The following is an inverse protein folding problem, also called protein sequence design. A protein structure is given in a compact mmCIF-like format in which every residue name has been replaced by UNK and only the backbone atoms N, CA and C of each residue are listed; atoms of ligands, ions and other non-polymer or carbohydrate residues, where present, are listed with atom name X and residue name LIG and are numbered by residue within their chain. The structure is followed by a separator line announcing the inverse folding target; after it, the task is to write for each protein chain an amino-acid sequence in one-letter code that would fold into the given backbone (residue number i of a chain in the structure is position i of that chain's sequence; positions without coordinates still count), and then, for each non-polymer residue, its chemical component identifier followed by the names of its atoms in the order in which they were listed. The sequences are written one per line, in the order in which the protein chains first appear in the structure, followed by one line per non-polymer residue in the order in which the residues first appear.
data_IF_171752088542
#
_entry.id   IF_171752088542
#
_cell.length_a   1.000
_cell.length_b   1.000
_cell.length_c   1.000
_cell.angle_alpha   90.00
_cell.angle_beta   90.00
_cell.angle_gamma   90.00
#
_symmetry.space_group_name_H-M   'P 1'
#
loop_
_entity.id
_entity.type
_entity.pdbx_description
1 polymer ?
#
# COMPACT_ATOMS: atom_id res chain seq x y z
N UNK A 1 35.87 5.53 -39.00
CA UNK A 1 36.68 4.47 -38.15
C UNK A 1 36.55 5.44 -36.81
N UNK A 2 35.91 6.13 -35.43
CA UNK A 2 35.97 5.76 -34.30
C UNK A 2 37.00 5.74 -33.35
N UNK A 3 37.62 6.92 -32.33
CA UNK A 3 36.39 7.11 -31.19
C UNK A 3 36.87 7.97 -30.04
N UNK A 4 36.69 9.10 -29.80
CA UNK A 4 35.16 8.81 -28.59
C UNK A 4 35.77 8.50 -27.05
N UNK A 5 35.84 9.67 -26.36
CA UNK A 5 35.42 9.66 -24.91
C UNK A 5 35.35 10.89 -24.61
N UNK A 6 34.43 11.53 -24.50
CA UNK A 6 34.08 12.40 -23.06
C UNK A 6 34.17 11.92 -21.69
N UNK A 7 34.29 12.74 -21.03
CA UNK A 7 33.95 12.70 -19.42
C UNK A 7 32.96 12.08 -18.73
N UNK A 8 32.77 11.05 -17.98
CA UNK A 8 31.88 10.65 -17.37
C UNK A 8 31.12 11.77 -16.91
N UNK A 9 29.51 11.71 -17.78
CA UNK A 9 28.77 12.31 -16.54
C UNK A 9 28.07 11.82 -14.82
N UNK A 10 27.97 13.20 -14.02
CA UNK A 10 27.80 12.63 -12.74
C UNK A 10 26.64 12.21 -12.61
N UNK A 11 26.49 11.31 -11.43
CA UNK A 11 25.25 10.54 -10.51
C UNK A 11 24.23 11.40 -10.35
N UNK A 12 23.31 11.41 -11.31
CA UNK A 12 22.00 11.92 -10.61
C UNK A 12 21.79 11.53 -9.55
N UNK A 13 21.45 11.53 -8.30
CA UNK A 13 21.02 11.43 -7.34
C UNK A 13 19.42 11.54 -7.65
N UNK A 14 18.37 10.48 -7.65
CA UNK A 14 17.03 10.68 -8.02
C UNK A 14 16.66 10.84 -6.91
N UNK A 15 16.40 12.48 -6.66
CA UNK A 15 15.47 13.22 -5.65
C UNK A 15 14.40 12.30 -5.48
N UNK A 16 13.84 11.09 -4.52
CA UNK A 16 12.98 10.12 -3.77
C UNK A 16 12.12 11.76 -3.55
N UNK A 17 11.58 12.18 -3.96
CA UNK A 17 10.41 12.96 -3.29
C UNK A 17 9.54 12.36 -2.88
N UNK A 18 9.76 11.78 -1.79
CA UNK A 18 9.08 11.54 -0.41
C UNK A 18 7.87 12.76 -0.19
N UNK A 19 6.61 12.86 -0.48
CA UNK A 19 5.43 14.04 -0.57
C UNK A 19 5.13 13.33 0.62
N UNK A 20 4.65 14.44 1.83
CA UNK A 20 3.68 13.74 2.71
C UNK A 20 2.33 14.35 2.23
N UNK A 21 1.56 13.41 2.98
CA UNK A 21 -0.23 13.64 2.48
C UNK A 21 -0.07 14.83 3.24
N UNK A 22 0.70 14.95 4.20
CA UNK A 22 -0.15 16.40 5.01
C UNK A 22 0.49 17.64 3.87
N UNK A 23 1.69 17.56 3.36
CA UNK A 23 2.28 18.70 2.96
C UNK A 23 1.32 18.58 2.02
N UNK A 24 0.82 17.63 0.74
CA UNK A 24 -0.15 17.48 -0.39
C UNK A 24 -1.21 18.26 0.06
N UNK A 25 -1.63 18.01 0.90
CA UNK A 25 -3.30 18.66 1.41
C UNK A 25 -3.35 20.04 1.53
N UNK A 26 -1.97 20.48 2.75
CA UNK A 26 -1.75 21.76 2.55
C UNK A 26 -1.31 22.89 0.89
N UNK A 27 -0.85 21.95 0.82
CA UNK A 27 -0.24 22.64 -0.92
C UNK A 27 -1.68 22.58 -1.82
N UNK A 28 -2.24 21.75 -1.63
CA UNK A 28 -3.70 21.61 -2.62
C UNK A 28 -4.13 22.79 -2.07
N UNK A 29 -4.45 23.32 -0.64
CA UNK A 29 -5.28 24.35 -0.16
C UNK A 29 -4.91 25.50 -0.82
N UNK A 30 -3.76 25.14 -0.35
CA UNK A 30 -2.84 26.91 -0.73
C UNK A 30 -3.31 27.37 -2.39
N UNK A 31 -3.36 25.99 -3.21
CA UNK A 31 -3.49 26.23 -4.72
C UNK A 31 -4.74 26.42 -5.27
N UNK A 32 -5.74 25.67 -4.33
CA UNK A 32 -7.36 25.85 -4.84
C UNK A 32 -7.84 27.04 -4.03
N UNK A 33 -7.32 28.02 -3.52
CA UNK A 33 -7.78 29.61 -3.11
C UNK A 33 -9.08 29.56 -2.67
N UNK A 34 -10.17 28.90 -3.30
CA UNK A 34 -11.28 29.11 -2.98
C UNK A 34 -12.34 27.91 -2.07
N UNK A 35 -13.03 28.14 -1.30
CA UNK A 35 -14.72 27.93 -1.27
C UNK A 35 -14.66 26.19 -0.25
N UNK A 36 -15.84 26.72 0.53
CA UNK A 36 -16.65 25.27 1.33
C UNK A 36 -15.66 25.50 2.71
N UNK A 37 -16.68 26.04 3.67
CA UNK A 37 -17.03 25.31 5.22
C UNK A 37 -16.03 23.97 5.73
N UNK A 38 -14.46 24.78 5.60
CA UNK A 38 -13.63 23.24 6.73
C UNK A 38 -12.38 24.46 6.64
N UNK A 39 -11.71 24.43 5.50
CA UNK A 39 -10.37 25.48 5.50
C UNK A 39 -10.47 26.84 4.74
N UNK A 40 -9.55 28.16 5.38
CA UNK A 40 -9.73 29.19 4.90
C UNK A 40 -8.42 29.52 4.47
N UNK A 41 -8.28 30.24 3.18
CA UNK A 41 -7.19 30.79 2.76
C UNK A 41 -7.44 32.61 2.73
N UNK A 42 -6.58 32.91 3.61
CA UNK A 42 -7.44 34.74 3.69
C UNK A 42 -5.63 35.08 4.22
N UNK A 43 -5.56 36.25 3.59
CA UNK A 43 -4.37 37.27 3.41
C UNK A 43 -2.89 36.53 3.60
N UNK A 44 -3.10 35.89 2.61
CA UNK A 44 -1.76 34.63 2.35
C UNK A 44 -1.23 33.73 2.86
N UNK A 45 -2.37 32.91 3.91
CA UNK A 45 -1.98 32.18 4.94
C UNK A 45 -3.43 30.94 4.70
N UNK A 46 -2.67 30.21 5.38
CA UNK A 46 -4.03 29.17 5.88
C UNK A 46 -4.50 29.04 6.91
N UNK A 47 -5.50 28.78 6.95
CA UNK A 47 -6.56 28.70 8.13
C UNK A 47 -7.18 27.90 7.98
N UNK A 48 -6.85 26.57 9.56
CA UNK A 48 -7.58 25.16 9.93
C UNK A 48 -8.50 25.89 11.23
N UNK A 49 -9.51 24.61 11.34
CA UNK A 49 -10.42 24.56 12.32
C UNK A 49 -9.12 22.84 13.49
N UNK A 50 -9.38 23.08 14.73
CA UNK A 50 -8.88 21.98 15.36
C UNK A 50 -9.44 20.77 14.93
N UNK A 51 -10.94 20.44 14.44
CA UNK A 51 -11.34 19.23 13.26
C UNK A 51 -10.62 18.61 12.67
N UNK A 52 -10.33 19.73 11.33
CA UNK A 52 -9.21 20.20 10.57
C UNK A 52 -7.95 19.39 10.21
N UNK A 53 -7.11 20.16 11.74
CA UNK A 53 -5.94 19.53 12.28
C UNK A 53 -6.46 18.07 12.76
N UNK A 54 -7.19 17.94 13.20
CA UNK A 54 -7.73 16.02 13.08
C UNK A 54 -7.33 15.59 12.21
N UNK A 55 -7.97 15.66 11.26
CA UNK A 55 -8.00 14.95 9.92
C UNK A 55 -6.34 15.20 9.24
N UNK A 56 -6.23 16.64 9.17
CA UNK A 56 -4.74 16.35 8.40
C UNK A 56 -3.49 15.60 9.21
N UNK A 57 -3.35 15.70 10.33
CA UNK A 57 -2.32 14.55 11.23
C UNK A 57 -2.88 13.34 11.67
N UNK A 58 -4.15 12.96 11.31
CA UNK A 58 -4.56 11.53 11.35
C UNK A 58 -4.87 11.47 13.10
N UNK A 59 -5.09 12.34 13.94
CA UNK A 59 -5.78 12.10 15.31
C UNK A 59 -6.71 12.76 15.61
N UNK A 60 -7.79 12.58 16.85
CA UNK A 60 -8.46 13.07 17.34
C UNK A 60 -8.67 15.14 17.45
N UNK A 61 -9.92 15.17 17.70
CA UNK A 61 -9.49 17.18 17.76
C UNK A 61 -8.97 16.90 19.55
N UNK A 62 -8.98 16.08 20.33
CA UNK A 62 -9.08 16.28 21.47
C UNK A 62 -7.09 16.69 21.76
N UNK A 63 -6.64 15.41 20.84
CA UNK A 63 -5.25 15.91 21.05
C UNK A 63 -4.80 17.29 20.14
N UNK A 64 -5.03 17.34 19.24
CA UNK A 64 -4.96 18.68 18.70
C UNK A 64 -5.15 20.04 19.73
N UNK A 65 -6.22 19.89 20.81
CA UNK A 65 -6.96 20.58 21.84
C UNK A 65 -5.37 20.65 23.01
N UNK A 66 -4.93 19.73 23.26
CA UNK A 66 -4.06 19.64 24.17
C UNK A 66 -2.64 19.79 23.62
N UNK A 67 -2.60 20.17 22.28
CA UNK A 67 -1.00 20.40 21.65
C UNK A 67 -1.35 21.86 21.80
N UNK A 68 -2.46 22.46 21.03
CA UNK A 68 -2.39 23.90 21.08
C UNK A 68 -2.20 24.64 22.82
N UNK A 69 -2.85 23.67 23.60
CA UNK A 69 -2.96 24.46 24.92
C UNK A 69 -1.61 24.26 25.50
N UNK A 70 -0.36 23.14 25.02
CA UNK A 70 1.27 23.07 25.81
C UNK A 70 1.98 24.20 24.73
N UNK A 71 1.80 24.53 23.22
CA UNK A 71 2.41 25.62 22.50
C UNK A 71 2.43 26.94 23.14
N UNK A 72 0.59 27.34 23.88
CA UNK A 72 0.54 28.43 24.07
C UNK A 72 1.33 28.70 25.16
N UNK A 73 0.89 27.60 26.55
CA UNK A 73 1.33 27.61 27.87
C UNK A 73 3.23 27.74 27.83
N UNK A 74 3.92 27.09 26.82
CA UNK A 74 5.26 27.11 26.25
C UNK A 74 5.64 28.17 26.03
N UNK A 75 5.08 29.42 25.65
CA UNK A 75 4.96 30.84 24.81
C UNK A 75 5.81 30.16 23.86
N UNK A 76 5.45 29.29 22.82
CA UNK A 76 6.02 29.13 21.47
C UNK A 76 5.13 30.04 20.25
N UNK A 77 3.98 29.58 20.56
CA UNK A 77 3.08 31.42 19.68
C UNK A 77 2.54 32.12 20.97
N UNK A 78 2.23 33.22 20.49
CA UNK A 78 1.18 33.81 21.09
C UNK A 78 -0.34 33.68 19.98
N UNK A 79 -1.38 33.32 21.05
CA UNK A 79 -2.42 33.11 20.91
C UNK A 79 -3.26 33.91 19.88
N UNK A 80 -2.88 35.54 20.66
CA UNK A 80 -4.00 36.49 19.55
C UNK A 80 -3.26 36.44 17.88
N UNK A 81 -1.90 35.98 17.69
CA UNK A 81 -1.42 36.35 16.72
C UNK A 81 -1.81 35.42 15.60
N UNK A 82 -2.24 33.89 16.47
CA UNK A 82 -2.30 32.46 15.44
C UNK A 82 -4.12 32.59 15.38
N UNK A 83 -4.61 32.99 15.98
CA UNK A 83 -5.95 32.61 15.93
C UNK A 83 -7.12 33.34 15.32
N UNK A 84 -7.95 33.14 14.64
CA UNK A 84 -8.68 34.03 14.12
C UNK A 84 -10.54 33.66 13.97
N UNK A 85 -11.13 34.22 14.43
CA UNK A 85 -12.65 33.70 14.52
C UNK A 85 -13.48 33.67 12.74
N UNK A 86 -13.66 32.81 12.02
CA UNK A 86 -14.66 32.74 10.68
C UNK A 86 -15.52 32.57 11.51
N UNK A 87 -17.33 33.22 10.39
CA UNK A 87 -18.43 32.80 10.44
C UNK A 87 -18.30 31.73 9.48
N UNK A 88 -18.97 30.58 10.03
CA UNK A 88 -19.37 29.18 9.42
C UNK A 88 -20.60 29.00 8.97
N UNK A 89 -21.66 29.13 8.15
CA UNK A 89 -22.75 28.54 7.96
C UNK A 89 -22.66 27.18 8.19
N UNK A 90 -23.24 26.20 8.65
CA UNK A 90 -23.25 25.30 8.99
C UNK A 90 -24.70 24.71 7.64
N UNK A 91 -24.91 23.69 7.68
CA UNK A 91 -25.42 22.05 6.97
C UNK A 91 -27.11 22.81 7.43
N UNK A 92 -27.26 23.12 8.45
CA UNK A 92 -28.58 23.92 8.86
C UNK A 92 -28.81 24.96 8.73
N UNK A 93 -28.41 25.83 8.27
CA UNK A 93 -28.17 27.14 7.76
C UNK A 93 -27.79 28.22 8.88
N UNK A 94 -27.43 27.83 9.97
CA UNK A 94 -27.20 28.21 11.05
C UNK A 94 -25.29 29.05 11.04
N UNK A 95 -25.24 30.40 11.37
CA UNK A 95 -24.13 30.51 11.58
C UNK A 95 -23.50 30.68 12.99
N UNK A 96 -22.59 29.74 12.55
CA UNK A 96 -21.25 29.83 14.20
C UNK A 96 -19.93 30.76 13.86
N UNK A 97 -19.49 31.56 15.02
CA UNK A 97 -17.98 31.58 14.68
C UNK A 97 -17.37 30.00 15.52
N UNK A 98 -16.40 30.34 14.63
CA UNK A 98 -15.19 28.97 14.60
C UNK A 98 -13.94 29.56 14.97
N UNK A 99 -13.42 29.05 15.77
CA UNK A 99 -12.02 29.20 16.21
C UNK A 99 -11.17 28.70 14.54
N UNK A 100 -9.89 29.38 13.95
CA UNK A 100 -9.27 28.62 13.30
C UNK A 100 -7.75 29.52 13.72
N UNK A 101 -7.29 28.51 13.04
CA UNK A 101 -5.25 28.44 13.46
C UNK A 101 -4.66 28.79 12.34
N UNK A 102 -3.50 29.65 12.09
CA UNK A 102 -3.15 29.97 10.94
C UNK A 102 -1.95 28.81 10.75
N UNK A 103 -1.36 28.61 9.49
CA UNK A 103 -0.47 28.11 9.10
C UNK A 103 0.91 28.07 10.23
N UNK A 104 1.46 28.78 10.87
CA UNK A 104 2.56 28.56 11.81
C UNK A 104 1.82 27.52 13.28
N UNK A 105 0.04 27.76 13.71
CA UNK A 105 0.06 26.93 14.44
C UNK A 105 -0.08 25.69 13.82
N UNK A 106 -0.52 25.52 12.65
CA UNK A 106 -0.48 24.04 11.96
C UNK A 106 1.10 23.28 12.17
N UNK A 107 1.86 24.55 11.30
CA UNK A 107 3.35 23.74 11.57
C UNK A 107 3.93 23.15 13.46
N UNK A 108 3.16 24.28 13.88
CA UNK A 108 4.07 23.68 15.78
C UNK A 108 3.01 22.56 15.86
N UNK A 109 1.82 22.31 15.79
CA UNK A 109 0.73 21.37 16.43
C UNK A 109 1.20 20.09 15.16
N UNK A 110 2.00 19.94 14.34
CA UNK A 110 2.43 18.71 13.45
C UNK A 110 3.96 18.44 13.89
N UNK A 111 4.76 18.94 14.80
CA UNK A 111 5.76 18.87 15.06
C UNK A 111 5.41 18.22 16.28
N UNK A 112 4.46 18.42 17.33
CA UNK A 112 3.86 18.10 18.75
C UNK A 112 3.27 16.96 18.63
N UNK A 113 2.77 16.77 17.59
CA UNK A 113 2.00 15.35 17.31
C UNK A 113 2.54 13.94 16.77
N UNK A 114 1.95 12.91 17.21
CA UNK A 114 2.74 11.41 17.10
C UNK A 114 1.70 10.70 16.80
N UNK A 115 1.81 11.06 14.87
CA UNK A 115 0.91 10.02 13.99
C UNK A 115 2.07 9.74 12.61
N UNK A 116 1.83 9.03 12.27
CA UNK A 116 2.24 8.63 10.78
C UNK A 116 2.17 9.81 9.57
N UNK A 117 1.29 10.52 9.63
CA UNK A 117 0.75 11.90 9.36
C UNK A 117 1.82 12.60 9.38
N UNK A 118 1.73 13.04 11.11
CA UNK A 118 2.79 13.81 11.47
C UNK A 118 4.46 13.47 11.38
N UNK A 119 4.56 12.32 11.44
CA UNK A 119 5.95 11.54 10.84
C UNK A 119 6.35 12.24 9.06
N UNK A 120 5.70 11.94 8.44
CA UNK A 120 5.86 12.06 6.74
C UNK A 120 5.92 13.57 6.83
N UNK A 121 5.28 14.72 7.50
CA UNK A 121 5.14 15.96 7.39
C UNK A 121 6.37 16.03 8.25
N UNK A 122 6.98 16.30 9.24
CA UNK A 122 8.30 15.99 10.01
C UNK A 122 9.18 15.89 8.99
N UNK A 123 9.63 14.89 8.37
CA UNK A 123 10.19 14.53 7.60
C UNK A 123 10.17 15.42 6.21
N UNK A 124 9.21 15.56 5.71
CA UNK A 124 9.02 17.05 4.41
C UNK A 124 9.90 17.98 4.90
N UNK A 125 9.49 18.45 5.98
CA UNK A 125 9.46 19.95 6.46
C UNK A 125 11.27 19.55 6.92
N UNK A 126 11.74 18.90 7.36
CA UNK A 126 13.05 18.58 7.34
C UNK A 126 13.98 18.87 5.93
N UNK A 127 13.35 18.28 5.11
CA UNK A 127 14.23 18.23 3.48
C UNK A 127 14.21 19.96 3.28
N UNK A 128 13.00 20.74 3.56
CA UNK A 128 12.89 21.72 3.14
C UNK A 128 13.55 22.96 3.89
N UNK A 129 13.92 22.41 5.24
CA UNK A 129 15.08 23.33 6.14
C UNK A 129 16.18 23.21 5.59
N UNK A 130 16.73 22.26 5.12
CA UNK A 130 18.20 21.24 4.85
C UNK A 130 18.31 22.20 3.61
N UNK A 131 17.49 22.05 2.47
CA UNK A 131 17.69 22.84 0.98
C UNK A 131 17.75 24.33 1.23
N UNK A 132 16.91 24.92 2.20
CA UNK A 132 16.87 26.14 2.44
C UNK A 132 17.91 26.65 2.97
N UNK A 133 18.59 26.01 4.03
CA UNK A 133 19.87 26.10 4.56
C UNK A 133 21.36 26.22 3.87
N UNK A 134 21.33 25.19 2.85
CA UNK A 134 22.05 24.87 2.01
C UNK A 134 22.13 25.92 0.72
N UNK A 135 20.62 26.30 0.38
CA UNK A 135 21.05 26.96 -1.06
C UNK A 135 20.71 28.21 -0.64
N UNK A 136 19.99 28.54 0.40
CA UNK A 136 19.33 30.01 0.81
C UNK A 136 17.75 30.10 -0.12
N UNK A 137 17.20 29.28 -0.12
CA UNK A 137 15.92 29.35 -1.27
C UNK A 137 15.45 27.53 -1.27
N UNK A 138 14.15 27.00 -1.14
CA UNK A 138 13.59 26.09 -1.13
C UNK A 138 12.36 26.52 -2.55
N UNK A 139 12.47 25.07 -3.77
CA UNK A 139 11.24 25.63 -4.25
C UNK A 139 11.06 23.85 -5.01
N UNK A 140 9.53 24.04 -5.02
CA UNK A 140 8.55 22.83 -5.41
C UNK A 140 8.45 22.65 -6.82
N UNK A 141 10.19 22.81 -7.82
CA UNK A 141 9.88 22.60 -9.00
C UNK A 141 8.85 22.00 -9.94
N UNK A 142 8.76 20.77 -9.20
CA UNK A 142 7.72 19.75 -9.74
C UNK A 142 6.46 20.32 -10.11
N UNK A 143 5.66 21.03 -8.55
CA UNK A 143 4.52 22.01 -8.44
C UNK A 143 4.52 23.51 -9.66
N UNK A 144 5.50 23.74 -9.40
CA UNK A 144 5.73 24.93 -10.82
C UNK A 144 5.64 24.45 -11.89
N UNK A 145 6.32 23.62 -12.53
CA UNK A 145 6.15 22.90 -14.15
C UNK A 145 4.21 22.40 -14.06
N UNK A 146 3.51 21.52 -13.38
CA UNK A 146 2.44 21.39 -13.17
C UNK A 146 1.56 22.51 -12.77
N UNK A 147 1.41 23.62 -13.11
CA UNK A 147 0.78 24.87 -13.22
C UNK A 147 0.24 25.18 -11.91
N UNK A 148 0.97 24.94 -10.79
CA UNK A 148 0.41 25.13 -9.43
C UNK A 148 0.04 23.97 -8.54
N UNK A 149 -0.39 22.95 -9.29
CA UNK A 149 -1.03 21.53 -8.11
C UNK A 149 -0.15 20.48 -8.90
N UNK A 150 0.30 19.60 -8.33
CA UNK A 150 0.69 18.34 -8.70
C UNK A 150 -0.38 16.97 -8.54
N UNK A 151 -1.69 17.42 -8.58
CA UNK A 151 -2.63 16.90 -8.77
C UNK A 151 -3.96 17.30 -9.80
N UNK A 152 -3.21 17.48 -11.26
CA UNK A 152 -3.33 17.97 -12.45
C UNK A 152 -4.57 16.54 -13.46
N UNK A 153 -5.00 16.72 -14.08
CA UNK A 153 -5.25 15.78 -14.70
C UNK A 153 -4.12 14.88 -15.35
N UNK A 154 -2.74 15.14 -15.90
CA UNK A 154 -2.40 14.49 -16.06
C UNK A 154 -1.67 13.30 -15.23
N UNK A 155 -1.57 13.94 -13.97
CA UNK A 155 -1.42 12.89 -12.72
C UNK A 155 -2.34 11.88 -12.49
N UNK A 156 -3.71 11.80 -12.76
CA UNK A 156 -4.52 10.81 -12.65
C UNK A 156 -4.69 10.00 -13.63
N UNK A 157 -4.44 10.94 -15.14
CA UNK A 157 -4.11 10.10 -16.14
C UNK A 157 -3.23 8.64 -15.98
N UNK A 158 -1.87 9.63 -15.53
CA UNK A 158 -0.56 8.51 -15.37
C UNK A 158 -1.13 7.64 -14.33
N UNK A 159 -1.66 7.97 -13.07
CA UNK A 159 -1.83 6.94 -12.46
C UNK A 159 -3.23 5.94 -12.89
N UNK A 160 -4.17 5.67 -13.75
CA UNK A 160 -5.06 5.55 -14.45
C UNK A 160 -4.01 4.60 -15.32
N UNK A 161 -2.67 4.80 -16.14
CA UNK A 161 -2.50 4.05 -16.67
C UNK A 161 -1.40 3.07 -16.09
N UNK A 162 -0.94 3.34 -14.86
CA UNK A 162 -0.17 2.74 -13.82
C UNK A 162 -0.95 1.08 -13.36
N UNK A 163 -2.28 1.45 -12.99
CA UNK A 163 -3.65 0.65 -12.73
C UNK A 163 -3.63 -0.07 -13.80
N UNK A 164 -3.50 -0.07 -14.89
CA UNK A 164 -4.34 -0.61 -16.05
C UNK A 164 -3.21 -1.65 -16.23
N UNK A 165 -1.67 -0.95 -16.05
CA UNK A 165 -0.57 -1.81 -16.04
C UNK A 165 -0.59 -2.62 -14.91
N UNK A 166 -0.61 -2.76 -14.01
CA UNK A 166 -0.92 -3.37 -12.75
C UNK A 166 -1.85 -4.48 -13.08
N UNK A 167 -3.01 -4.14 -13.63
CA UNK A 167 -4.38 -5.11 -14.27
C UNK A 167 -3.62 -6.35 -15.16
N UNK A 168 -3.19 -5.64 -16.09
CA UNK A 168 -2.15 -6.59 -17.36
C UNK A 168 -1.21 -7.48 -16.92
N UNK A 169 -0.70 -7.43 -15.76
CA UNK A 169 0.68 -7.68 -15.53
C UNK A 169 0.20 -9.49 -14.79
N UNK A 170 1.20 -10.82 -15.18
CA UNK A 170 0.92 -11.59 -15.25
C UNK A 170 1.61 -11.92 -13.58
N UNK A 171 1.97 -10.71 -12.74
CA UNK A 171 2.42 -10.92 -11.41
C UNK A 171 1.51 -11.69 -10.33
N UNK A 172 2.03 -12.38 -9.33
CA UNK A 172 1.34 -12.80 -8.40
C UNK A 172 -0.09 -11.94 -7.58
N UNK A 173 -1.41 -12.08 -7.21
CA UNK A 173 -2.23 -11.22 -7.14
C UNK A 173 -2.06 -10.47 -6.10
N UNK A 174 -1.29 -10.70 -4.87
CA UNK A 174 -1.12 -9.74 -3.72
C UNK A 174 0.12 -8.91 -3.93
N UNK A 175 0.65 -9.06 -4.80
CA UNK A 175 2.16 -7.68 -5.47
C UNK A 175 1.17 -7.11 -6.17
N UNK A 176 -0.04 -7.18 -6.84
CA UNK A 176 -0.81 -6.29 -7.57
C UNK A 176 -1.54 -5.02 -6.32
N UNK A 177 -1.95 -5.96 -5.47
CA UNK A 177 -2.43 -4.82 -4.45
C UNK A 177 -1.17 -4.04 -3.84
N UNK A 178 -0.04 -4.20 -3.80
CA UNK A 178 1.13 -3.83 -3.00
C UNK A 178 1.66 -2.72 -4.34
N UNK A 179 1.72 -3.03 -5.63
CA UNK A 179 1.99 -2.21 -6.87
C UNK A 179 0.60 -0.77 -6.38
N UNK A 180 -0.26 -1.50 -5.95
CA UNK A 180 -1.80 -0.31 -6.05
C UNK A 180 -1.44 0.32 -4.53
N UNK A 181 -0.78 -0.06 -3.85
CA UNK A 181 -0.38 0.56 -2.57
C UNK A 181 1.17 1.86 -3.19
N UNK A 182 1.85 1.28 -3.99
CA UNK A 182 2.99 2.05 -4.37
C UNK A 182 2.70 3.42 -5.23
N UNK A 183 1.30 3.31 -5.55
CA UNK A 183 0.68 4.27 -6.21
C UNK A 183 -0.13 5.80 -5.55
N UNK A 184 0.39 5.85 -3.76
CA UNK A 184 -0.15 6.22 -3.27
C UNK A 184 0.78 7.56 -3.57
N UNK A 185 0.13 9.22 -2.93
CA UNK A 185 0.80 10.12 -3.42
C UNK A 185 1.90 10.43 -2.19
N UNK A 186 1.68 9.60 -0.72
CA UNK A 186 2.64 10.06 0.36
C UNK A 186 3.48 8.47 -0.05
N UNK A 187 3.72 7.62 -0.62
CA UNK A 187 4.26 6.78 -0.84
C UNK A 187 5.67 6.55 -0.18
N UNK A 188 6.09 6.02 0.87
CA UNK A 188 7.54 5.86 1.65
C UNK A 188 7.78 4.65 1.82
N UNK A 189 8.52 3.84 0.83
CA UNK A 189 9.06 2.32 1.08
C UNK A 189 9.42 2.29 2.58
N UNK A 190 10.36 3.15 3.13
CA UNK A 190 11.17 3.28 4.47
C UNK A 190 10.27 2.98 5.46
N UNK A 191 8.84 3.36 5.37
CA UNK A 191 7.28 4.01 6.46
C UNK A 191 7.62 2.81 7.50
N UNK A 192 7.53 2.40 8.41
CA UNK A 192 6.81 1.54 9.09
C UNK A 192 5.88 0.89 8.73
N UNK A 193 4.85 1.90 8.39
CA UNK A 193 3.04 1.65 7.98
C UNK A 193 3.48 0.69 6.59
N UNK A 194 4.38 1.19 5.40
CA UNK A 194 4.46 0.14 4.57
C UNK A 194 5.06 -1.28 4.75
N UNK A 195 5.94 -1.28 5.60
CA UNK A 195 6.54 -2.39 6.19
C UNK A 195 4.90 -3.67 6.36
N UNK A 196 4.49 -2.90 7.52
CA UNK A 196 3.36 -3.40 8.25
C UNK A 196 2.29 -4.28 7.04
N UNK A 197 2.19 -3.07 6.01
CA UNK A 197 1.00 -3.51 4.92
C UNK A 197 1.44 -4.29 4.26
N UNK A 198 2.75 -4.34 3.37
CA UNK A 198 3.62 -5.84 2.76
C UNK A 198 3.24 -6.69 3.65
N UNK A 199 4.11 -7.05 4.97
CA UNK A 199 3.69 -8.19 5.35
C UNK A 199 2.52 -8.79 5.76
N UNK A 200 1.41 -8.09 6.04
CA UNK A 200 0.09 -7.74 6.47
C UNK A 200 -1.34 -8.42 5.31
N UNK A 201 -0.62 -7.70 3.87
CA UNK A 201 -1.77 -7.85 2.71
C UNK A 201 -2.16 -9.13 2.25
N UNK A 202 -1.05 -10.04 2.58
CA UNK A 202 -1.16 -11.73 2.12
C UNK A 202 -1.91 -12.23 2.84
N UNK A 203 -1.67 -12.32 4.47
CA UNK A 203 -2.50 -12.62 5.08
C UNK A 203 -4.07 -12.20 5.23
N UNK A 204 -4.07 -11.32 4.96
CA UNK A 204 -5.91 -10.81 4.90
C UNK A 204 -6.30 -11.39 3.12
N UNK A 205 -5.65 -11.14 2.58
CA UNK A 205 -6.44 -12.21 1.67
C UNK A 205 -6.46 -13.15 1.64
N UNK A 206 -5.41 -14.27 2.29
CA UNK A 206 -5.98 -15.55 2.60
C UNK A 206 -6.62 -15.90 3.60
N UNK A 207 -6.96 -15.11 4.85
CA UNK A 207 -8.15 -15.14 5.58
C UNK A 207 -9.29 -14.45 4.83
N UNK A 208 -9.80 -13.65 4.17
CA UNK A 208 -10.86 -13.67 3.57
C UNK A 208 -11.40 -14.48 3.00
N UNK A 209 -10.87 -15.44 2.21
CA UNK A 209 -10.70 -16.25 1.19
C UNK A 209 -11.94 -17.72 1.95
N UNK A 210 -10.38 -18.57 2.78
CA UNK A 210 -10.75 -19.66 3.86
C UNK A 210 -10.43 -19.75 4.83
N UNK A 211 -10.35 -18.19 5.43
CA UNK A 211 -10.50 -18.10 7.42
C UNK A 211 -9.02 -18.49 7.92
N UNK A 212 -8.13 -18.73 6.72
CA UNK A 212 -6.80 -19.04 7.66
C UNK A 212 -5.52 -18.20 6.91
N UNK A 213 -4.39 -18.05 7.81
CA UNK A 213 -3.26 -17.48 7.16
C UNK A 213 -2.28 -18.44 5.94
N UNK A 214 -1.71 -17.74 5.77
CA UNK A 214 -0.27 -18.07 4.56
C UNK A 214 -0.12 -19.46 5.26
N UNK A 215 0.53 -19.06 6.20
CA UNK A 215 1.17 -20.44 6.86
C UNK A 215 0.15 -21.29 7.72
N UNK A 216 -0.58 -21.18 8.37
CA UNK A 216 -1.89 -21.96 8.55
C UNK A 216 -2.15 -22.94 7.54
N UNK A 217 -2.76 -22.25 6.40
CA UNK A 217 -2.83 -23.26 5.59
C UNK A 217 -2.03 -24.31 4.67
N UNK A 218 -0.22 -23.74 4.75
CA UNK A 218 0.84 -24.62 4.92
C UNK A 218 1.14 -25.53 6.02
N UNK A 219 0.60 -25.03 7.03
CA UNK A 219 0.67 -26.25 8.08
C UNK A 219 -0.38 -27.29 8.18
N UNK A 220 -1.70 -26.87 7.61
CA UNK A 220 -2.66 -27.43 7.88
C UNK A 220 -2.87 -28.22 6.62
N UNK A 221 -2.87 -28.29 5.49
CA UNK A 221 -2.79 -28.54 4.11
C UNK A 221 -1.54 -29.64 3.88
N UNK A 222 -0.37 -29.20 4.25
CA UNK A 222 0.85 -29.99 4.04
C UNK A 222 0.63 -31.23 4.47
N UNK A 223 0.43 -32.08 3.92
CA UNK A 223 0.42 -33.67 4.42
C UNK A 223 1.01 -34.66 3.63
N UNK A 224 2.31 -35.55 4.00
CA UNK A 224 2.86 -36.87 3.17
C UNK A 224 1.39 -37.79 2.56
N UNK A 225 0.71 -38.52 3.34
CA UNK A 225 0.00 -39.49 3.36
C UNK A 225 -1.06 -39.05 1.80
N UNK A 226 -1.33 -37.82 1.97
CA UNK A 226 -2.63 -37.04 1.02
C UNK A 226 -1.85 -37.42 -1.09
N UNK A 227 -2.13 -37.56 -1.56
CA UNK A 227 -1.95 -37.24 -3.09
C UNK A 227 -1.34 -35.32 -3.08
N UNK A 228 0.05 -35.95 -3.84
CA UNK A 228 0.73 -34.66 -4.12
C UNK A 228 0.76 -34.07 -2.60
N UNK A 229 0.84 -34.83 -1.47
CA UNK A 229 1.01 -34.01 -0.37
C UNK A 229 0.32 -32.98 -0.27
N UNK A 230 -1.13 -32.89 -0.28
CA UNK A 230 -2.29 -31.74 -0.30
C UNK A 230 -2.09 -30.46 -1.11
N UNK A 231 -1.10 -30.84 -2.38
CA UNK A 231 -0.86 -29.58 -3.46
C UNK A 231 -2.10 -29.80 -4.38
N UNK A 232 -2.67 -28.69 -4.82
CA UNK A 232 -3.17 -28.37 -5.97
C UNK A 232 -2.79 -28.08 -6.97
N UNK A 233 -1.27 -27.14 -6.89
CA UNK A 233 -0.75 -27.06 -8.19
C UNK A 233 0.69 -26.80 -7.72
N UNK A 234 1.75 -27.07 -8.50
CA UNK A 234 2.92 -26.66 -8.41
C UNK A 234 3.51 -26.33 -9.53
N UNK A 235 5.06 -25.93 -9.66
CA UNK A 235 5.53 -25.40 -10.71
C UNK A 235 6.00 -26.41 -11.78
N UNK A 236 6.35 -27.42 -11.56
CA UNK A 236 5.74 -28.46 -13.06
C UNK A 236 4.25 -29.54 -12.97
N UNK A 237 3.21 -29.14 -12.53
CA UNK A 237 1.81 -29.29 -12.50
C UNK A 237 1.54 -29.47 -13.74
N UNK A 238 0.57 -30.79 -13.64
CA UNK A 238 0.05 -31.40 -12.97
C UNK A 238 1.16 -32.92 -12.78
N UNK A 239 2.11 -32.89 -14.05
CA UNK A 239 2.79 -34.32 -14.46
C UNK A 239 4.24 -34.79 -13.58
N UNK A 240 5.31 -33.00 -13.41
CA UNK A 240 6.01 -32.86 -12.86
C UNK A 240 6.37 -33.13 -11.28
N UNK A 241 7.45 -33.12 -10.90
CA UNK A 241 7.59 -33.68 -9.53
C UNK A 241 7.46 -32.34 -8.30
N UNK A 242 7.10 -32.49 -7.39
CA UNK A 242 6.86 -31.48 -6.56
C UNK A 242 8.42 -31.19 -6.11
N UNK A 243 8.98 -30.07 -5.88
CA UNK A 243 10.13 -29.59 -5.24
C UNK A 243 10.45 -29.10 -4.06
N UNK A 244 11.17 -28.66 -3.40
CA UNK A 244 11.04 -28.57 -1.86
C UNK A 244 10.67 -26.82 -1.85
N UNK A 245 10.77 -26.09 -2.96
CA UNK A 245 10.55 -24.83 -2.62
C UNK A 245 9.09 -24.84 -3.17
N UNK A 246 8.29 -25.89 -3.73
CA UNK A 246 7.18 -25.45 -3.87
C UNK A 246 6.05 -25.70 -2.84
N UNK A 247 6.82 -26.71 -1.91
CA UNK A 247 5.54 -26.72 -0.24
C UNK A 247 5.98 -25.76 0.59
N UNK A 248 6.57 -24.33 0.36
CA UNK A 248 6.77 -23.22 1.43
C UNK A 248 5.41 -22.14 0.81
N UNK A 249 4.87 -22.91 -0.58
CA UNK A 249 4.10 -21.67 -1.00
C UNK A 249 2.66 -21.55 -0.45
N UNK A 250 2.03 -20.76 0.20
CA UNK A 250 0.87 -21.18 0.22
C UNK A 250 -0.15 -21.26 -0.78
N UNK A 251 -0.09 -20.68 -2.12
CA UNK A 251 -1.00 -21.03 -3.29
C UNK A 251 -1.48 -21.78 -3.88
N UNK A 252 -0.24 -23.06 -3.40
CA UNK A 252 -0.01 -23.88 -4.37
C UNK A 252 -0.88 -24.85 -3.57
N UNK A 253 -1.55 -24.87 -2.52
CA UNK A 253 -2.60 -25.82 -1.65
C UNK A 253 -3.71 -25.44 -1.47
N UNK A 254 -4.28 -24.22 -2.65
CA UNK A 254 -5.84 -23.72 -2.79
C UNK A 254 -6.86 -24.37 -3.72
N UNK A 255 -7.69 -25.00 -3.38
CA UNK A 255 -8.39 -25.79 -4.24
C UNK A 255 -9.32 -24.59 -5.28
N UNK A 256 -9.66 -24.62 -6.20
CA UNK A 256 -9.85 -24.29 -7.69
C UNK A 256 -10.81 -23.10 -7.19
N UNK A 257 -11.88 -23.29 -6.50
CA UNK A 257 -12.74 -22.43 -6.12
C UNK A 257 -12.26 -21.35 -5.50
N UNK A 258 -11.60 -21.41 -3.90
CA UNK A 258 -10.33 -20.37 -3.41
C UNK A 258 -9.39 -19.92 -4.71
N UNK A 259 -9.04 -20.54 -5.50
CA UNK A 259 -8.11 -19.80 -6.39
C UNK A 259 -8.74 -18.50 -6.98
N UNK A 260 -10.02 -19.09 -7.68
CA UNK A 260 -11.05 -18.38 -8.13
C UNK A 260 -11.58 -17.22 -7.81
N UNK A 261 -12.01 -17.16 -6.13
CA UNK A 261 -12.33 -16.09 -5.49
C UNK A 261 -11.07 -15.20 -5.00
N UNK A 262 -10.25 -16.00 -4.87
CA UNK A 262 -8.47 -14.80 -4.79
C UNK A 262 -8.50 -14.27 -6.02
N UNK A 263 -8.48 -14.44 -6.47
CA UNK A 263 -8.12 -13.86 -8.06
C UNK A 263 -9.81 -12.94 -8.55
N UNK A 264 -11.16 -13.17 -8.39
CA UNK A 264 -11.77 -12.36 -8.40
C UNK A 264 -12.29 -11.13 -7.37
N UNK A 265 -11.54 -11.17 -6.18
CA UNK A 265 -10.97 -10.20 -5.15
C UNK A 265 -10.31 -9.26 -5.57
N UNK A 266 -9.22 -10.12 -5.82
CA UNK A 266 -8.03 -8.65 -6.64
C UNK A 266 -8.59 -7.92 -7.62
N UNK A 267 -9.22 -8.93 -8.60
CA UNK A 267 -9.74 -8.31 -9.71
C UNK A 267 -10.72 -6.80 -9.42
N UNK A 268 -11.62 -7.62 -8.68
CA UNK A 268 -12.44 -6.24 -7.78
C UNK A 268 -12.15 -5.10 -7.38
N UNK A 269 -10.61 -5.28 -6.71
CA UNK A 269 -10.21 -4.16 -5.66
C UNK A 269 -9.71 -3.21 -6.56
N UNK A 270 -9.04 -4.39 -8.16
CA UNK A 270 -8.39 -3.10 -9.11
C UNK A 270 -9.11 -2.44 -9.77
N UNK A 271 -10.56 -2.62 -9.89
CA UNK A 271 -11.79 -1.66 -10.05
C UNK A 271 -12.06 -1.05 -9.22
N UNK A 272 -11.93 -0.99 -8.12
CA UNK A 272 -12.24 0.01 -7.12
C UNK A 272 -11.47 1.03 -7.31
N UNK A 273 -9.77 0.92 -7.18
CA UNK A 273 -8.60 1.33 -7.50
C UNK A 273 -8.53 2.25 -8.78
N UNK A 274 -9.06 1.69 -9.82
CA UNK A 274 -9.38 2.20 -11.07
C UNK A 274 -10.31 3.21 -11.06
N UNK A 275 -11.54 3.37 -9.74
CA UNK A 275 -12.67 4.69 -10.24
C UNK A 275 -12.22 5.53 -9.23
N UNK A 276 -11.27 5.41 -8.43
CA UNK A 276 -10.54 6.27 -7.69
C UNK A 276 -9.68 7.24 -8.76
N UNK A 277 -8.93 6.42 -9.65
CA UNK A 277 -8.60 7.39 -10.19
C UNK A 277 -9.20 8.09 -11.35
N UNK A 278 -10.03 7.62 -11.69
CA UNK A 278 -11.08 8.44 -12.74
C UNK A 278 -12.09 9.23 -12.22
N UNK A 279 -12.36 9.12 -11.00
CA UNK A 279 -13.15 10.21 -9.95
C UNK A 279 -11.72 11.47 -9.81
N UNK A 280 -10.88 11.10 -9.98
CA UNK A 280 -9.78 12.35 -9.31
C UNK A 280 -9.87 12.35 -7.89
N UNK A 281 -9.80 10.97 -6.96
CA UNK A 281 -9.36 10.88 -5.68
C UNK A 281 -8.38 10.52 -5.48
N UNK A 282 -7.52 11.62 -5.06
CA UNK A 282 -6.22 11.20 -4.29
C UNK A 282 -6.38 10.26 -3.25
N UNK A 283 -5.19 9.29 -3.41
CA UNK A 283 -4.98 8.19 -2.35
C UNK A 283 -3.62 8.37 -1.53
N UNK A 284 -3.73 7.99 -0.09
CA UNK A 284 -2.93 8.01 0.83
C UNK A 284 -2.60 6.66 0.84
N UNK A 285 -1.36 6.20 1.35
CA UNK A 285 -0.96 4.70 1.61
C UNK A 285 -1.97 4.30 2.45
N UNK A 286 -2.30 5.55 4.00
CA UNK A 286 -3.51 4.80 4.54
C UNK A 286 -4.90 4.67 4.24
N UNK A 287 -5.03 6.01 2.98
CA UNK A 287 -6.54 5.57 2.52
C UNK A 287 -6.62 4.16 1.37
N UNK A 288 -5.45 3.63 1.22
CA UNK A 288 -5.58 2.17 0.10
C UNK A 288 -5.51 1.50 1.54
N UNK A 289 -5.17 1.23 2.53
CA UNK A 289 -5.09 0.52 3.55
C UNK A 289 -6.69 0.61 4.35
N UNK A 290 -7.30 1.20 4.19
CA UNK A 290 -8.48 1.39 4.94
C UNK A 290 -9.46 1.09 4.04
N UNK A 291 -9.57 1.59 2.73
CA UNK A 291 -10.23 1.09 1.68
C UNK A 291 -10.15 -0.70 1.39
N UNK A 292 -8.56 -1.17 1.95
CA UNK A 292 -8.85 -2.58 1.83
C UNK A 292 -9.12 -3.87 2.51
N UNK A 293 -9.26 -2.83 3.97
CA UNK A 293 -10.31 -3.36 4.94
C UNK A 293 -11.82 -3.79 4.76
N UNK A 294 -11.72 -2.23 4.68
CA UNK A 294 -13.88 -1.69 4.25
C UNK A 294 -14.17 -2.46 3.00
N UNK A 295 -12.97 -2.74 1.84
CA UNK A 295 -13.61 -3.68 0.93
C UNK A 295 -13.83 -5.46 0.93
N UNK A 296 -12.89 -5.54 1.83
CA UNK A 296 -12.88 -7.13 2.38
C UNK A 296 -14.40 -7.60 3.27
N UNK A 297 -14.42 -6.61 4.61
CA UNK A 297 -15.71 -5.83 4.96
C UNK A 297 -16.90 -6.32 4.49
N UNK A 298 -17.02 -5.63 3.13
CA UNK A 298 -17.94 -5.11 2.13
C UNK A 298 -18.83 -6.50 1.72
N UNK A 299 -17.67 -7.25 1.56
CA UNK A 299 -18.05 -8.35 0.84
C UNK A 299 -18.30 -9.63 1.89
N UNK A 300 -18.64 -9.40 2.94
CA UNK A 300 -19.16 -10.12 3.88
C UNK A 300 -18.21 -11.12 3.84
N UNK A 301 -16.50 -11.23 4.05
CA UNK A 301 -15.55 -11.34 4.58
C UNK A 301 -15.03 -11.18 5.79
N UNK A 302 -14.71 -11.88 6.87
CA UNK A 302 -13.98 -11.55 7.94
C UNK A 302 -12.60 -10.72 7.67
N UNK A 303 -12.34 -10.33 8.48
CA UNK A 303 -10.98 -9.64 8.37
C UNK A 303 -9.87 -9.92 9.69
N UNK A 304 -8.89 -10.51 9.14
CA UNK A 304 -8.06 -10.95 10.26
C UNK A 304 -7.70 -9.60 10.67
N UNK A 305 -7.90 -9.86 12.38
CA UNK A 305 -7.94 -9.19 13.39
C UNK A 305 -6.68 -9.02 14.22
N UNK A 306 -5.65 -10.51 13.74
CA UNK A 306 -4.40 -10.99 14.75
C UNK A 306 -3.16 -11.46 13.95
N UNK A 307 -1.72 -12.05 14.07
CA UNK A 307 -1.07 -12.36 13.25
C UNK A 307 -1.27 -13.73 12.89
N UNK A 308 -2.28 -14.45 13.41
CA UNK A 308 -2.59 -15.87 13.26
C UNK A 308 -1.84 -16.69 13.96
N UNK A 309 -2.46 -17.92 14.42
CA UNK A 309 -2.05 -19.30 15.32
C UNK A 309 -0.27 -19.53 14.71
N UNK A 310 0.13 -19.48 13.57
CA UNK A 310 0.96 -20.27 13.23
C UNK A 310 2.07 -19.36 12.22
N UNK A 311 3.12 -19.57 12.93
CA UNK A 311 4.43 -18.64 12.28
C UNK A 311 4.88 -19.13 10.90
N UNK A 312 5.35 -18.19 10.12
CA UNK A 312 5.82 -18.57 8.63
C UNK A 312 7.19 -19.50 8.97
N UNK A 313 7.76 -19.86 10.02
CA UNK A 313 9.12 -20.65 9.94
C UNK A 313 8.30 -22.10 10.56
N UNK A 314 7.24 -21.95 11.62
CA UNK A 314 6.84 -23.30 11.84
C UNK A 314 6.47 -23.93 10.71
N UNK A 315 5.65 -23.26 9.97
CA UNK A 315 4.67 -23.63 8.81
C UNK A 315 5.62 -24.35 7.68
N UNK A 316 6.62 -23.44 7.52
CA UNK A 316 7.79 -23.74 6.59
C UNK A 316 8.27 -25.26 6.82
N UNK A 317 8.75 -25.41 8.28
CA UNK A 317 9.59 -26.65 9.12
C UNK A 317 8.87 -27.78 8.33
N UNK A 318 7.57 -27.69 8.94
CA UNK A 318 6.25 -28.67 8.76
C UNK A 318 6.34 -28.88 7.93
N UNK A 319 6.03 -28.23 6.06
CA UNK A 319 5.79 -28.38 5.02
C UNK A 319 7.08 -29.29 4.49
N UNK A 320 8.20 -28.88 5.18
CA UNK A 320 9.93 -29.44 4.37
C UNK A 320 9.92 -30.53 4.90
N UNK A 321 9.48 -31.14 6.42
CA UNK A 321 9.19 -32.28 6.93
C UNK A 321 8.67 -33.23 6.65
N UNK A 322 7.21 -33.02 5.78
CA UNK A 322 5.96 -33.68 5.16
C UNK A 322 6.81 -33.89 3.75
N UNK A 323 7.31 -32.98 3.21
CA UNK A 323 8.22 -33.56 2.07
C UNK A 323 8.84 -34.21 1.95
N UNK A 324 10.17 -34.63 2.63
CA UNK A 324 11.05 -35.51 3.03
C UNK A 324 10.23 -37.14 3.32
N UNK A 325 9.71 -36.82 3.93
CA UNK A 325 8.26 -38.32 3.83
C UNK A 325 7.69 -38.30 2.25
N UNK A 326 7.49 -37.26 1.45
CA UNK A 326 6.10 -37.64 0.07
C UNK A 326 7.08 -38.22 -0.39
N UNK A 327 8.88 -37.54 -0.40
CA UNK A 327 9.82 -37.30 -1.67
C UNK A 327 10.09 -39.23 -1.81
N UNK A 328 10.13 -40.09 -1.14
CA UNK A 328 9.83 -41.36 -0.84
C UNK A 328 8.53 -42.06 -1.73
N UNK A 329 8.00 -41.50 -1.63
CA UNK A 329 6.26 -42.10 -2.58
C UNK A 329 6.74 -41.83 -3.79
N UNK A 330 6.88 -40.28 -3.90
CA UNK A 330 6.91 -39.29 -5.39
C UNK A 330 7.98 -39.98 -5.97
N UNK A 331 9.48 -40.76 -6.06
CA UNK A 331 10.39 -41.35 -6.34
C UNK A 331 9.84 -42.59 -7.08
N UNK A 332 9.28 -43.30 -6.06
CA UNK A 332 8.46 -44.25 -6.22
C UNK A 332 7.21 -44.50 -7.63
N UNK A 333 6.65 -43.39 -7.44
CA UNK A 333 5.52 -43.61 -8.57
C UNK A 333 5.94 -42.38 -9.97
N UNK A 334 7.10 -41.89 -9.62
CA UNK A 334 6.89 -41.10 -10.44
C UNK A 334 7.92 -42.01 -11.92
N UNK A 335 7.03 -41.48 -13.08
CA UNK A 335 7.38 -42.06 -14.29
C UNK A 335 7.74 -40.46 -15.07
N UNK A 336 9.48 -41.32 -15.42
CA UNK A 336 9.61 -40.13 -16.77
C UNK A 336 9.45 -39.89 -18.27
N UNK A 337 9.57 -39.08 -18.71
CA UNK A 337 8.79 -38.48 -20.15
C UNK A 337 9.99 -39.84 -21.09
N UNK A 338 10.99 -40.21 -20.46
CA UNK A 338 11.71 -41.29 -21.27
C UNK A 338 10.99 -42.62 -21.09
N UNK A 339 10.63 -42.96 -19.63
CA UNK A 339 9.73 -44.18 -19.30
C UNK A 339 8.65 -44.17 -20.14
N UNK A 340 7.59 -43.17 -20.33
CA UNK A 340 6.47 -42.74 -20.95
C UNK A 340 6.52 -43.03 -22.50
N UNK A 341 7.79 -42.47 -23.17
CA UNK A 341 7.93 -42.86 -24.22
C UNK A 341 7.91 -44.29 -24.99
N UNK A 342 8.97 -45.08 -24.17
CA UNK A 342 9.15 -46.88 -24.23
C UNK A 342 7.85 -47.20 -24.13
N UNK A 343 7.18 -47.17 -23.19
CA UNK A 343 6.41 -47.73 -22.91
C UNK A 343 4.78 -47.41 -23.89
N UNK A 344 5.07 -46.25 -24.64
CA UNK A 344 4.05 -45.97 -26.14
C UNK A 344 4.91 -46.58 -27.02
N UNK A 345 6.21 -46.46 -27.14
CA UNK A 345 6.54 -47.48 -28.19
C UNK A 345 6.60 -48.93 -28.20
N UNK A 346 6.96 -49.18 -27.30
CA UNK A 346 7.01 -51.13 -26.83
C UNK A 346 5.42 -52.12 -26.95
N UNK A 347 4.23 -50.64 -27.13
CA UNK A 347 2.80 -51.08 -27.44
C UNK A 347 2.34 -50.94 -29.06
N UNK A 348 3.15 -50.34 -29.70
CA UNK A 348 3.10 -50.07 -31.00
C UNK A 348 3.54 -50.96 -31.70
N UNK A 349 4.48 -52.30 -31.19
CA UNK A 349 5.07 -53.61 -31.89
C UNK A 349 4.52 -54.79 -31.68
N UNK A 350 3.47 -54.46 -31.54
CA UNK A 350 2.53 -55.77 -31.38
C UNK A 350 2.43 -56.07 -33.13
N UNK A 351 2.42 -56.91 -33.86
CA UNK A 351 2.43 -57.34 -35.55
C UNK A 351 1.36 -57.36 -35.57
N UNK A 352 0.94 -56.72 -37.00
CA UNK A 352 -0.23 -57.02 -37.72
C UNK A 352 -0.13 -58.67 -37.93
N UNK A 353 -1.42 -59.26 -38.31
CA UNK A 353 -0.95 -60.53 -38.68
C UNK A 353 -0.49 -61.08 -39.92
#
# INVERSE_FOLDING_TARGET
MSKGKYPKVSGKNEKSLVRSSAAEYLTFVAASGTGGVEVVYADENIWLTQKMMGVLYDVETHTINYHLKKIFADNELQENAVIRNFRITAADGKSYNTKHYNLAAIIAVGYKVNSERAVQFRKWATTIIEEFTIKGYTMDDERLKSGGSILTNQYFEEQLQRIREIRLSERKFYQKITDIYATSIDYDVTAQATKRFFSTVQNKLHWAIHGQTAAEVIFHRANAEKENMGLTTWKDAPRGKIQKFDVGVAKNYLNEYEMAQLVRLVSAYLDVAEAMALRKIPMTMQDWETRLNRFIEATDREILQDAGKVTAEIAKAHAECEFERYRIVQDRLFESDFDRIMKQLGRNTKPDE
#
